data_IF_609671384560
#
_entry.id   IF_609671384560
#
_cell.length_a   1.000
_cell.length_b   1.000
_cell.length_c   1.000
_cell.angle_alpha   90.00
_cell.angle_beta   90.00
_cell.angle_gamma   90.00
#
_symmetry.space_group_name_H-M   'P 1'
#
loop_
_entity.id
_entity.type
_entity.pdbx_description
1 polymer ?
#
# COMPACT_ATOMS: atom_id res chain seq x y z
N UNK A 1 -4.17 25.77 -14.16
CA UNK A 1 -4.36 25.39 -12.01
C UNK A 1 -4.42 23.92 -12.14
N UNK A 2 -4.06 22.87 -12.53
CA UNK A 2 -4.35 21.64 -12.00
C UNK A 2 -4.28 21.56 -10.71
N UNK A 3 -5.43 21.33 -10.15
CA UNK A 3 -5.59 21.09 -8.43
C UNK A 3 -5.27 19.93 -8.54
N UNK A 4 -3.68 20.09 -8.00
CA UNK A 4 -2.53 18.96 -7.18
C UNK A 4 -3.00 18.54 -6.00
N UNK A 5 -3.74 17.83 -6.14
CA UNK A 5 -4.07 16.83 -5.22
C UNK A 5 -3.24 15.47 -5.01
N UNK A 6 -2.15 16.47 -4.61
CA UNK A 6 -0.79 15.08 -4.74
C UNK A 6 0.06 15.05 -5.83
N UNK A 7 0.93 15.20 -6.57
CA UNK A 7 1.24 14.57 -7.55
C UNK A 7 1.76 13.52 -8.22
N UNK A 8 1.90 12.31 -7.49
CA UNK A 8 2.11 11.30 -7.44
C UNK A 8 1.82 10.00 -7.16
N UNK A 9 0.54 10.28 -6.93
CA UNK A 9 -0.97 9.48 -6.72
C UNK A 9 -0.61 8.50 -7.47
N UNK A 10 -1.19 8.92 -8.90
CA UNK A 10 -0.75 7.80 -10.26
C UNK A 10 0.41 6.92 -10.06
N UNK A 11 1.74 7.47 -9.93
CA UNK A 11 3.01 6.12 -9.89
C UNK A 11 2.95 5.38 -8.39
N UNK A 12 1.91 6.04 -7.11
CA UNK A 12 2.05 5.13 -6.36
C UNK A 12 1.18 4.33 -6.40
N UNK A 13 -0.16 4.09 -6.74
CA UNK A 13 -0.74 3.57 -7.78
C UNK A 13 -0.95 2.33 -7.72
N UNK A 14 0.06 2.88 -9.28
CA UNK A 14 0.56 1.28 -10.20
C UNK A 14 1.62 0.78 -9.45
N UNK A 15 2.30 1.56 -8.99
CA UNK A 15 3.14 0.40 -8.45
C UNK A 15 3.05 -0.13 -7.16
N UNK A 16 1.84 0.15 -6.11
CA UNK A 16 1.45 -0.42 -5.51
C UNK A 16 0.55 -1.83 -5.77
N UNK A 17 -0.04 -1.52 -7.22
CA UNK A 17 -0.76 -2.75 -7.78
C UNK A 17 -0.06 -3.68 -8.45
N UNK A 18 1.36 -3.05 -9.00
CA UNK A 18 2.08 -3.81 -9.54
C UNK A 18 3.22 -4.47 -8.98
N UNK A 19 3.05 -4.20 -7.58
CA UNK A 19 4.04 -4.86 -6.39
C UNK A 19 3.23 -5.90 -5.87
N UNK A 20 1.90 -5.57 -5.20
CA UNK A 20 0.68 -6.12 -4.94
C UNK A 20 0.98 -7.82 -5.80
N UNK A 21 0.60 -7.81 -6.95
CA UNK A 21 0.93 -9.40 -7.87
C UNK A 21 1.71 -9.47 -8.21
N UNK A 22 2.89 -8.97 -7.98
CA UNK A 22 4.60 -9.46 -8.11
C UNK A 22 4.70 -10.11 -6.77
N UNK A 23 4.29 -9.51 -5.77
CA UNK A 23 4.75 -10.45 -4.58
C UNK A 23 3.97 -11.46 -4.16
N UNK A 24 2.21 -11.11 -4.72
CA UNK A 24 1.48 -12.21 -5.04
C UNK A 24 2.06 -13.73 -5.53
N UNK A 25 2.54 -13.11 -6.93
CA UNK A 25 2.42 -14.32 -7.62
C UNK A 25 3.87 -14.88 -6.95
N UNK A 26 5.13 -13.98 -6.84
CA UNK A 26 6.10 -15.01 -6.07
C UNK A 26 5.78 -15.73 -4.90
N UNK A 27 4.44 -15.48 -3.55
CA UNK A 27 4.21 -15.64 -2.75
C UNK A 27 3.91 -17.34 -3.21
N UNK A 28 2.48 -17.76 -3.94
CA UNK A 28 2.85 -18.58 -5.04
C UNK A 28 3.87 -19.81 -5.18
N UNK A 29 5.07 -19.27 -6.04
CA UNK A 29 5.93 -20.17 -6.19
C UNK A 29 6.74 -20.64 -4.76
N UNK A 30 7.41 -19.51 -3.97
CA UNK A 30 7.61 -19.53 -2.84
C UNK A 30 6.94 -21.06 -2.16
N UNK A 31 5.61 -20.76 -1.94
CA UNK A 31 4.90 -21.94 -0.92
C UNK A 31 5.47 -23.19 -1.97
N UNK A 32 4.93 -23.32 -2.99
CA UNK A 32 5.08 -24.50 -3.91
C UNK A 32 6.32 -24.98 -4.12
N UNK A 33 7.32 -24.21 -3.96
CA UNK A 33 8.84 -24.56 -4.26
C UNK A 33 9.44 -25.16 -2.38
N UNK A 34 9.39 -24.64 -1.64
CA UNK A 34 9.95 -24.54 -0.49
C UNK A 34 9.08 -24.31 0.62
N UNK A 35 7.52 -24.87 0.44
CA UNK A 35 6.51 -24.83 1.55
C UNK A 35 6.77 -24.25 2.57
N UNK A 36 6.57 -22.91 2.34
CA UNK A 36 7.06 -21.95 3.35
C UNK A 36 6.06 -20.88 2.77
N UNK A 37 4.76 -20.26 3.69
CA UNK A 37 3.95 -19.28 3.14
C UNK A 37 4.90 -17.87 3.44
N UNK A 38 4.63 -17.02 2.65
CA UNK A 38 5.03 -15.32 3.14
C UNK A 38 4.04 -15.01 4.12
N UNK A 39 4.21 -14.10 5.31
CA UNK A 39 3.23 -13.97 6.54
C UNK A 39 2.04 -12.72 5.61
N UNK A 40 0.83 -13.20 5.43
CA UNK A 40 -0.26 -12.28 4.68
C UNK A 40 0.10 -10.92 5.23
N UNK A 41 0.56 -10.38 6.33
CA UNK A 41 0.79 -9.06 6.85
C UNK A 41 1.98 -8.26 6.02
N UNK A 42 2.89 -9.66 5.90
CA UNK A 42 3.88 -8.98 5.15
C UNK A 42 3.81 -8.19 3.49
N UNK A 43 2.43 -8.96 2.85
CA UNK A 43 2.09 -8.84 1.56
C UNK A 43 1.29 -7.95 1.79
N UNK A 44 0.04 -7.68 2.86
CA UNK A 44 -0.01 -6.41 2.79
C UNK A 44 0.74 -5.19 3.22
N UNK A 45 1.66 -5.29 3.50
CA UNK A 45 2.73 -3.54 4.38
C UNK A 45 3.44 -3.31 3.04
N UNK A 46 4.16 -4.68 2.16
CA UNK A 46 5.09 -4.01 1.50
C UNK A 46 4.91 -3.30 -0.19
N UNK A 47 4.00 -4.18 -0.11
CA UNK A 47 3.34 -3.10 -1.49
C UNK A 47 2.89 -1.33 -1.27
N UNK A 48 2.50 -0.66 -0.60
CA UNK A 48 2.75 0.20 -0.19
C UNK A 48 3.72 1.27 0.58
N UNK A 49 4.74 0.30 1.15
CA UNK A 49 6.24 0.56 1.48
C UNK A 49 6.53 1.27 -0.09
N UNK A 50 6.48 0.02 -0.88
CA UNK A 50 7.48 0.16 -2.11
C UNK A 50 6.84 1.56 -3.10
N UNK A 51 5.39 1.48 -3.06
CA UNK A 51 4.95 2.58 -3.73
C UNK A 51 5.43 4.02 -3.52
N UNK A 52 5.05 3.95 -1.91
CA UNK A 52 5.59 5.23 -1.20
C UNK A 52 7.00 5.77 -1.41
N UNK A 53 7.83 4.95 -1.44
CA UNK A 53 9.35 4.86 -1.92
C UNK A 53 9.61 5.20 -3.06
N UNK A 54 8.78 4.76 -4.01
CA UNK A 54 9.17 5.19 -5.35
C UNK A 54 8.10 6.74 -5.81
N UNK A 55 6.86 7.26 -5.09
CA UNK A 55 6.17 8.20 -5.27
C UNK A 55 7.27 8.99 -4.54
N UNK A 56 8.12 8.98 -3.54
CA UNK A 56 8.69 9.79 -2.87
C UNK A 56 9.98 10.09 -3.59
N UNK A 57 10.81 9.20 -4.14
CA UNK A 57 11.80 9.58 -5.47
C UNK A 57 11.38 10.16 -6.76
N UNK A 58 9.67 10.39 -6.69
CA UNK A 58 9.67 10.83 -7.78
C UNK A 58 9.38 12.23 -7.27
N UNK A 59 8.87 12.89 -6.46
CA UNK A 59 8.58 14.09 -6.04
C UNK A 59 10.45 14.91 -5.47
N UNK A 60 10.94 13.98 -5.30
CA UNK A 60 12.57 14.60 -5.25
C UNK A 60 13.37 15.22 -6.47
N UNK A 61 13.11 14.40 -7.32
CA UNK A 61 13.62 14.41 -9.04
C UNK A 61 12.73 15.15 -9.76
N UNK A 62 11.41 15.39 -9.41
CA UNK A 62 10.73 16.39 -10.31
C UNK A 62 10.52 17.74 -9.65
N UNK A 63 10.59 17.94 -8.07
CA UNK A 63 10.33 19.11 -6.96
C UNK A 63 11.68 19.79 -6.80
N UNK A 64 12.84 18.93 -6.32
CA UNK A 64 13.95 19.06 -5.84
C UNK A 64 14.02 19.08 -4.39
N UNK A 65 12.67 19.17 -4.01
CA UNK A 65 12.63 19.29 -2.31
C UNK A 65 11.88 18.32 -1.85
N UNK A 66 12.25 18.09 -0.38
CA UNK A 66 11.42 16.90 0.22
C UNK A 66 10.31 17.25 0.36
N UNK A 67 8.72 16.64 0.51
CA UNK A 67 7.79 17.30 0.85
C UNK A 67 7.61 17.63 2.14
N UNK A 68 6.76 18.74 2.46
CA UNK A 68 6.48 19.34 3.52
C UNK A 68 5.83 18.35 4.47
N UNK A 69 5.65 18.93 5.86
CA UNK A 69 5.20 17.84 7.38
C UNK A 69 3.47 17.72 6.36
N UNK A 70 2.72 18.69 5.84
CA UNK A 70 1.29 18.66 5.06
C UNK A 70 0.93 17.84 4.49
N UNK A 71 2.13 18.08 3.23
CA UNK A 71 1.58 17.19 2.27
C UNK A 71 1.91 15.74 2.21
N UNK A 72 3.11 15.98 3.04
CA UNK A 72 3.54 14.53 3.37
C UNK A 72 2.09 13.58 4.03
N UNK A 73 2.12 14.01 5.45
CA UNK A 73 0.62 13.74 5.51
C UNK A 73 -1.07 13.47 5.03
N UNK A 74 -1.01 14.24 4.05
CA UNK A 74 -1.93 14.22 2.70
C UNK A 74 -1.76 13.51 2.51
N UNK A 75 -0.61 13.10 1.33
CA UNK A 75 0.17 12.27 0.43
C UNK A 75 0.08 10.73 1.42
N UNK A 76 0.18 10.63 2.36
CA UNK A 76 -0.02 8.97 3.68
C UNK A 76 -1.36 8.94 3.43
N UNK A 77 -2.39 9.72 3.91
CA UNK A 77 -3.74 9.57 3.90
C UNK A 77 -4.83 8.69 2.80
N UNK A 78 -4.28 9.49 1.67
CA UNK A 78 -4.55 9.37 0.20
C UNK A 78 -3.86 7.64 0.13
N UNK A 79 -2.85 7.85 -0.27
CA UNK A 79 -2.14 6.63 -0.50
C UNK A 79 -2.68 5.24 0.58
N UNK A 80 -2.97 5.92 1.77
CA UNK A 80 -3.55 4.78 2.74
C UNK A 80 -4.93 4.50 2.14
N UNK A 81 -5.49 5.42 1.81
CA UNK A 81 -7.02 5.15 1.49
C UNK A 81 -7.09 4.35 -0.04
N UNK A 82 -5.80 4.63 -0.96
CA UNK A 82 -5.83 3.91 -1.88
C UNK A 82 -5.24 2.16 -1.58
N UNK A 83 -4.47 2.16 -0.64
CA UNK A 83 -3.84 0.41 -0.47
C UNK A 83 -5.22 -0.16 0.24
N UNK A 84 -6.16 0.73 1.28
CA UNK A 84 -7.17 0.18 1.79
C UNK A 84 -8.03 -0.21 0.85
N UNK A 85 -8.60 0.54 -0.30
CA UNK A 85 -9.67 0.16 -1.44
C UNK A 85 -9.14 -1.05 -2.37
N UNK A 86 -7.68 -1.04 -2.20
CA UNK A 86 -7.05 -2.39 -2.79
C UNK A 86 -7.27 -3.51 -2.30
N UNK A 87 -7.11 -3.57 -0.78
CA UNK A 87 -6.84 -4.90 0.39
C UNK A 87 -9.06 -5.01 0.30
N UNK A 88 -9.20 -4.30 0.12
CA UNK A 88 -10.87 -4.64 0.50
C UNK A 88 -11.09 -5.18 -0.87
N UNK A 89 -11.14 -4.52 -2.22
CA UNK A 89 -11.18 -5.34 -3.28
C UNK A 89 -10.65 -6.71 -3.54
N UNK A 90 -9.61 -6.94 -2.92
CA UNK A 90 -8.89 -7.96 -2.90
C UNK A 90 -9.81 -9.27 -1.86
N UNK A 91 -10.04 -8.43 -0.93
CA UNK A 91 -11.13 -9.30 0.47
C UNK A 91 -11.89 -9.78 -0.11
N UNK A 92 -13.01 -8.67 -0.99
CA UNK A 92 -14.33 -9.25 -1.49
C UNK A 92 -14.07 -10.01 -2.58
N UNK A 93 -13.24 -10.30 -3.17
CA UNK A 93 -13.11 -10.81 -4.28
C UNK A 93 -12.76 -12.55 -3.70
N UNK A 94 -11.82 -12.48 -2.35
CA UNK A 94 -11.79 -13.84 -2.10
C UNK A 94 -12.38 -14.47 -1.47
N UNK A 95 -13.46 -13.66 -0.61
CA UNK A 95 -15.17 -13.94 0.09
C UNK A 95 -15.91 -14.75 -0.66
N UNK A 96 -16.14 -13.99 -2.11
CA UNK A 96 -16.78 -14.13 -2.97
C UNK A 96 -16.43 -15.72 -3.89
N UNK A 97 -15.37 -15.86 -3.71
CA UNK A 97 -14.88 -17.19 -4.44
C UNK A 97 -14.73 -18.30 -3.28
N UNK A 98 -15.28 -18.19 -2.43
CA UNK A 98 -15.40 -19.14 -1.31
C UNK A 98 -16.77 -19.63 -1.28
N UNK A 99 -16.92 -20.77 -1.71
CA UNK A 99 -18.65 -21.39 -1.72
C UNK A 99 -19.25 -22.03 -0.53
N UNK A 100 -20.51 -21.00 0.22
CA UNK A 100 -20.79 -21.18 1.37
C UNK A 100 -20.34 -20.25 2.60
N UNK A 101 -19.42 -19.65 2.42
CA UNK A 101 -18.82 -18.85 3.34
C UNK A 101 -19.85 -17.48 3.82
N UNK A 102 -20.01 -17.66 5.23
CA UNK A 102 -21.11 -16.56 5.59
C UNK A 102 -20.64 -15.61 6.37
N UNK A 103 -20.89 -14.55 6.02
CA UNK A 103 -20.29 -13.38 6.98
C UNK A 103 -21.36 -13.15 8.15
N UNK A 104 -20.74 -13.59 9.44
CA UNK A 104 -21.32 -13.45 10.89
C UNK A 104 -20.68 -12.17 10.69
N UNK A 105 -21.65 -11.87 12.14
CA UNK A 105 -21.34 -10.23 13.35
C UNK A 105 -19.92 -10.51 13.58
N UNK A 106 -19.43 -11.79 14.20
CA UNK A 106 -17.69 -11.85 14.80
C UNK A 106 -17.08 -11.78 13.22
N UNK A 107 -17.21 -12.64 12.10
CA UNK A 107 -16.52 -12.29 11.15
C UNK A 107 -16.25 -10.96 10.69
N UNK A 108 -17.24 -9.98 10.19
CA UNK A 108 -17.66 -8.61 10.33
C UNK A 108 -16.23 -8.12 10.83
N UNK A 109 -16.66 -7.80 12.45
CA UNK A 109 -16.19 -7.09 12.67
C UNK A 109 -14.21 -7.46 13.16
N UNK A 110 -14.08 -8.44 12.92
CA UNK A 110 -12.31 -9.07 12.99
C UNK A 110 -11.75 -8.38 11.66
N UNK A 111 -12.82 -8.56 10.33
CA UNK A 111 -12.48 -7.81 8.71
C UNK A 111 -12.29 -6.64 8.93
N UNK A 112 -13.08 -5.81 10.06
CA UNK A 112 -13.04 -4.54 10.23
C UNK A 112 -11.81 -4.06 10.79
N UNK A 113 -11.63 -4.62 11.89
CA UNK A 113 -10.57 -4.35 12.63
C UNK A 113 -9.25 -4.80 12.24
N UNK A 114 -8.99 -5.65 11.06
CA UNK A 114 -7.46 -6.05 10.32
C UNK A 114 -7.69 -5.06 9.56
N UNK A 115 -8.73 -4.39 8.64
CA UNK A 115 -9.06 -3.10 7.56
C UNK A 115 -8.39 -2.41 8.40
N UNK A 116 -8.90 -1.87 9.67
CA UNK A 116 -8.52 -0.82 10.12
C UNK A 116 -6.75 -0.54 10.35
N UNK A 117 -6.64 -1.68 11.02
CA UNK A 117 -4.92 -1.87 11.36
C UNK A 117 -3.89 -1.75 9.92
N UNK A 118 -4.67 -2.31 8.80
CA UNK A 118 -3.48 -2.27 8.02
C UNK A 118 -4.21 -0.63 7.35
N UNK A 119 -4.94 -0.14 7.43
CA UNK A 119 -5.34 1.25 7.07
C UNK A 119 -4.16 2.05 8.01
N UNK A 120 -4.28 2.40 9.07
CA UNK A 120 -3.43 2.96 9.91
C UNK A 120 -1.72 2.30 9.56
N UNK A 121 -1.49 0.89 9.46
CA UNK A 121 -0.16 1.01 9.26
C UNK A 121 0.47 1.51 7.49
N UNK A 122 -0.64 1.16 6.57
CA UNK A 122 -0.57 1.55 5.07
C UNK A 122 0.14 3.12 5.04
N UNK A 123 -1.16 4.35 6.42
CA UNK A 123 -1.04 5.67 6.17
C UNK A 123 0.29 6.13 6.89
N UNK A 124 0.87 5.12 8.06
CA UNK A 124 2.46 5.56 8.99
C UNK A 124 3.86 5.24 7.90
N UNK A 125 3.48 4.03 7.41
CA UNK A 125 4.30 3.43 6.31
C UNK A 125 4.24 4.59 5.09
N UNK A 126 3.55 5.22 4.72
CA UNK A 126 3.54 5.96 3.19
C UNK A 126 4.09 7.19 3.62
N UNK A 127 3.74 7.76 5.00
CA UNK A 127 4.19 8.91 5.70
C UNK A 127 5.15 9.14 5.44
N UNK A 128 6.47 7.89 6.17
CA UNK A 128 7.75 7.87 6.34
C UNK A 128 7.88 7.81 5.09
N UNK A 129 8.28 6.47 4.38
CA UNK A 129 8.54 6.00 2.79
C UNK A 129 8.56 7.04 2.07
N UNK A 130 7.42 8.04 1.81
CA UNK A 130 7.59 8.96 1.03
C UNK A 130 8.57 9.91 1.03
N UNK A 131 8.89 10.51 2.24
CA UNK A 131 9.86 11.59 2.79
C UNK A 131 11.02 10.55 2.61
N UNK A 132 11.41 9.58 3.27
CA UNK A 132 12.94 9.02 2.92
C UNK A 132 13.33 8.68 1.04
N UNK A 133 12.27 8.23 0.44
CA UNK A 133 12.25 8.55 -1.10
C UNK A 133 12.98 9.86 -1.51
N UNK A 134 12.19 10.36 -1.11
CA UNK A 134 12.16 12.32 -1.51
C UNK A 134 14.13 12.55 -1.02
N UNK A 135 14.30 12.41 -0.12
CA UNK A 135 15.55 12.75 0.63
C UNK A 135 16.76 11.51 0.18
N UNK A 136 16.30 10.63 -0.03
CA UNK A 136 17.41 9.91 -0.52
C UNK A 136 18.38 10.24 -2.25
N UNK A 137 17.14 10.71 -2.93
CA UNK A 137 17.75 11.45 -4.32
C UNK A 137 17.84 12.78 -3.90
N UNK A 138 17.79 13.33 -2.88
CA UNK A 138 18.54 14.80 -3.15
C UNK A 138 19.74 14.60 -2.53
N UNK A 139 20.39 13.89 -1.96
CA UNK A 139 21.48 13.48 -1.07
C UNK A 139 22.34 12.43 -1.93
N UNK A 140 21.53 11.87 -3.24
CA UNK A 140 22.75 11.02 -4.20
C UNK A 140 22.53 11.93 -5.10
#
# INVERSE_FOLDING_TARGET
MTDARTPFLVRYTLVLVGTHIALTALGMIVVQVFAVAIPSGAIAIIPPMIAALAAGQGWGRAIGAVPDSAAAWRFAVFGGLIALALQLAIAIFALVALPGFQLDTGAMLTLMAIMAVVFVMSVLVNRFFVTMGAKAVLRG
#
